data_IF_414339775248
#
_entry.id   IF_414339775248
#
_cell.length_a   1.000
_cell.length_b   1.000
_cell.length_c   1.000
_cell.angle_alpha   90.00
_cell.angle_beta   90.00
_cell.angle_gamma   90.00
#
_symmetry.space_group_name_H-M   'P 1'
#
loop_
_entity.id
_entity.type
_entity.pdbx_description
1 polymer ?
#
# COMPACT_ATOMS: atom_id res chain seq x y z
N UNK A 1 4.05 8.07 1.78
CA UNK A 1 5.10 6.86 0.49
C UNK A 1 3.72 5.73 0.48
N UNK A 2 3.66 5.82 -1.32
CA UNK A 2 2.98 4.57 -1.71
C UNK A 2 3.77 3.23 -1.96
N UNK A 3 3.34 2.31 -1.55
CA UNK A 3 4.13 1.03 -1.66
C UNK A 3 2.76 -0.19 -1.70
N UNK A 4 4.16 -1.22 -2.74
CA UNK A 4 2.85 -2.49 -2.75
C UNK A 4 2.81 -3.58 -1.11
N UNK A 5 1.82 -4.09 -1.46
CA UNK A 5 1.46 -4.76 -0.04
C UNK A 5 1.18 -6.15 -0.20
N UNK A 6 1.74 -7.14 0.26
CA UNK A 6 1.51 -8.69 0.05
C UNK A 6 0.27 -8.85 1.49
N UNK A 7 0.14 -8.50 2.35
CA UNK A 7 -0.68 -8.92 3.39
C UNK A 7 -1.95 -8.38 2.97
N UNK A 8 -2.35 -7.55 1.45
CA UNK A 8 -3.34 -6.84 0.98
C UNK A 8 -3.84 -7.51 -0.29
N UNK A 9 -5.09 -8.74 -0.82
CA UNK A 9 -4.93 -8.94 -1.60
C UNK A 9 -5.19 -7.66 -3.08
N UNK A 10 -4.92 -7.65 -4.34
CA UNK A 10 -4.89 -7.00 -5.26
C UNK A 10 -6.59 -6.28 -5.25
N UNK A 11 -6.68 -5.10 -5.44
CA UNK A 11 -8.22 -4.81 -5.82
C UNK A 11 -8.69 -3.38 -4.25
N UNK A 12 -7.67 -3.71 -3.10
CA UNK A 12 -7.98 -3.36 -1.73
C UNK A 12 -6.24 -1.78 -1.51
N UNK A 13 -6.68 -1.13 -1.31
CA UNK A 13 -5.98 -0.12 -0.86
C UNK A 13 -6.46 0.44 0.54
N UNK A 14 -4.98 0.82 1.33
CA UNK A 14 -5.37 1.12 2.78
C UNK A 14 -4.19 2.35 3.17
N UNK A 15 -4.97 3.52 3.39
CA UNK A 15 -3.83 3.91 4.57
C UNK A 15 -3.21 3.54 5.59
N UNK A 16 -2.20 3.51 6.17
CA UNK A 16 -1.82 3.54 7.60
C UNK A 16 -0.57 4.62 8.15
N UNK A 17 -0.60 5.46 9.54
CA UNK A 17 0.37 6.00 10.07
C UNK A 17 1.12 5.27 11.01
N UNK A 18 2.74 5.83 10.42
CA UNK A 18 3.89 4.82 11.27
C UNK A 18 3.92 3.34 11.18
N UNK A 19 4.83 2.82 12.26
CA UNK A 19 5.03 1.29 12.40
C UNK A 19 5.85 0.57 11.37
N UNK A 20 6.39 -0.40 11.32
CA UNK A 20 7.39 -1.07 10.62
C UNK A 20 7.16 -1.09 9.51
N UNK A 21 8.31 -1.76 8.68
CA UNK A 21 8.58 -2.05 7.28
C UNK A 21 7.83 -3.32 6.79
N UNK A 22 7.36 -4.16 7.65
CA UNK A 22 6.73 -5.16 7.35
C UNK A 22 7.76 -6.31 6.12
N UNK A 23 8.89 -6.09 6.19
CA UNK A 23 9.89 -6.79 5.67
C UNK A 23 10.14 -6.14 4.03
N UNK A 24 9.48 -4.91 3.59
CA UNK A 24 9.52 -4.28 2.59
C UNK A 24 11.49 -3.82 2.37
N UNK A 25 11.96 -3.96 1.76
CA UNK A 25 13.49 -3.42 1.97
C UNK A 25 13.05 -1.91 1.66
N UNK A 26 12.45 -1.30 0.92
CA UNK A 26 12.28 0.63 0.49
C UNK A 26 12.02 1.18 1.62
N UNK A 27 11.10 0.23 2.35
CA UNK A 27 10.26 1.23 3.94
C UNK A 27 11.46 1.24 4.83
N UNK A 28 12.52 -0.23 4.80
CA UNK A 28 13.65 -0.33 5.61
C UNK A 28 14.54 1.07 5.68
N UNK A 29 14.90 1.30 4.08
CA UNK A 29 15.57 2.35 3.94
C UNK A 29 15.46 3.17 4.26
N UNK A 30 14.47 3.96 4.02
CA UNK A 30 13.66 5.22 4.41
C UNK A 30 13.41 5.73 5.57
N UNK A 31 12.82 4.14 6.16
CA UNK A 31 13.12 4.61 8.22
C UNK A 31 14.70 5.21 8.34
N UNK A 32 15.49 4.11 8.00
CA UNK A 32 16.71 4.50 8.32
C UNK A 32 17.82 5.80 8.12
N UNK A 33 17.13 6.13 6.83
CA UNK A 33 17.39 7.93 6.23
C UNK A 33 16.48 9.30 6.91
N UNK A 34 15.59 8.57 7.41
CA UNK A 34 14.78 9.58 8.05
C UNK A 34 15.35 9.51 9.59
N UNK A 35 16.67 8.96 10.14
CA UNK A 35 16.88 9.21 11.63
C UNK A 35 16.32 8.38 12.72
N UNK A 36 15.47 6.81 12.15
CA UNK A 36 14.79 6.18 12.78
C UNK A 36 13.61 6.12 12.36
N UNK A 37 12.87 7.68 12.52
CA UNK A 37 11.51 7.85 12.13
C UNK A 37 10.68 7.10 11.31
N UNK A 38 9.44 6.41 12.00
CA UNK A 38 8.12 5.56 10.79
C UNK A 38 7.13 6.29 10.95
N UNK A 39 7.07 7.86 11.41
CA UNK A 39 5.80 8.88 11.71
C UNK A 39 5.10 9.06 10.41
N UNK A 40 5.57 8.41 9.00
CA UNK A 40 4.97 9.10 8.17
C UNK A 40 4.02 8.34 7.75
N UNK A 41 2.94 8.95 7.03
CA UNK A 41 1.74 8.55 6.00
C UNK A 41 2.06 7.37 5.18
N UNK A 42 1.42 6.28 4.98
CA UNK A 42 1.60 5.39 3.82
C UNK A 42 0.57 5.15 3.32
N UNK A 43 0.38 4.84 2.03
CA UNK A 43 -0.71 4.54 0.99
C UNK A 43 -0.05 3.01 1.03
N UNK A 44 -0.86 1.58 1.19
CA UNK A 44 -0.73 0.23 1.10
C UNK A 44 -1.57 -0.09 -0.13
N UNK A 45 -0.97 -0.35 -1.17
CA UNK A 45 -1.54 -0.79 -2.53
C UNK A 45 -1.18 -2.53 -2.38
N UNK A 46 -2.34 -3.13 -2.21
CA UNK A 46 -2.83 -4.82 -1.99
C UNK A 46 -1.84 -5.50 -3.25
N UNK A 47 -1.23 -6.36 -3.37
CA UNK A 47 -0.45 -7.27 -4.73
C UNK A 47 -0.96 -8.25 -3.98
N UNK A 48 -1.55 -8.78 -3.18
CA UNK A 48 -1.32 -10.00 -2.29
C UNK A 48 -0.23 -10.76 -2.40
N UNK A 49 -0.21 -12.62 -1.69
CA UNK A 49 0.94 -13.12 -0.97
C UNK A 49 0.85 -14.34 -2.19
N UNK A 50 2.23 -14.89 -2.64
CA UNK A 50 2.38 -15.99 -3.32
C UNK A 50 2.38 -17.27 -2.25
N UNK A 51 1.77 -16.84 -1.24
CA UNK A 51 1.87 -18.40 -0.10
C UNK A 51 3.30 -18.42 0.41
N UNK A 52 4.05 -18.39 0.21
CA UNK A 52 5.43 -18.76 0.51
C UNK A 52 6.49 -17.37 0.64
N UNK A 53 7.67 -17.43 1.55
CA UNK A 53 8.34 -16.23 1.50
C UNK A 53 9.35 -16.44 0.76
N UNK A 54 9.45 -17.38 0.17
CA UNK A 54 10.81 -17.82 -0.40
C UNK A 54 10.56 -17.34 -1.69
N UNK A 55 9.34 -16.93 -2.55
CA UNK A 55 8.54 -17.11 -3.88
C UNK A 55 8.70 -15.42 -3.61
N UNK A 56 8.39 -14.56 -2.90
CA UNK A 56 8.29 -13.28 -2.24
C UNK A 56 9.03 -12.48 -3.33
N UNK A 57 10.51 -12.76 -3.64
CA UNK A 57 11.21 -11.81 -4.33
C UNK A 57 10.61 -12.13 -5.94
N UNK A 58 10.62 -13.82 -6.12
CA UNK A 58 10.09 -13.34 -7.34
C UNK A 58 8.62 -13.16 -8.09
N UNK A 59 7.54 -12.79 -7.13
CA UNK A 59 6.58 -11.96 -7.12
C UNK A 59 6.27 -10.80 -7.35
N UNK A 60 7.01 -10.48 -6.36
CA UNK A 60 6.89 -8.71 -6.60
C UNK A 60 7.86 -8.13 -7.82
N UNK A 61 9.15 -8.40 -8.55
CA UNK A 61 9.54 -8.58 -9.70
C UNK A 61 8.72 -9.21 -10.50
N UNK A 62 8.32 -10.02 -10.86
CA UNK A 62 7.35 -10.23 -11.74
C UNK A 62 5.86 -9.32 -12.01
N UNK A 63 5.59 -9.86 -13.32
CA UNK A 63 4.35 -8.90 -13.81
C UNK A 63 2.98 -9.37 -13.54
N UNK A 64 1.93 -9.34 -12.88
CA UNK A 64 0.90 -9.52 -12.23
C UNK A 64 -0.05 -9.84 -13.73
N UNK A 65 -0.81 -11.08 -13.28
CA UNK A 65 -1.62 -11.10 -14.33
C UNK A 65 -2.76 -10.32 -14.63
N UNK A 66 -3.49 -9.82 -15.83
CA UNK A 66 -4.25 -8.91 -15.98
C UNK A 66 -5.18 -8.65 -15.29
N UNK A 67 -6.36 -9.68 -14.56
CA UNK A 67 -6.85 -9.55 -13.45
C UNK A 67 -6.70 -8.79 -12.70
N UNK A 68 -5.81 -9.37 -12.36
CA UNK A 68 -4.78 -8.48 -10.50
C UNK A 68 -4.22 -7.01 -10.80
N UNK A 69 -3.98 -7.22 -12.12
CA UNK A 69 -3.74 -5.59 -12.82
C UNK A 69 -4.68 -4.42 -12.89
N UNK A 70 -5.57 -5.01 -13.41
CA UNK A 70 -7.29 -4.15 -13.40
C UNK A 70 -7.74 -4.04 -11.99
N UNK A 71 -7.36 -4.99 -10.51
CA UNK A 71 -7.52 -4.62 -10.01
C UNK A 71 -6.76 -3.28 -8.78
N UNK A 72 -5.77 -3.73 -9.09
CA UNK A 72 -4.68 -2.71 -8.41
C UNK A 72 -5.35 -1.38 -8.87
N UNK A 73 -5.28 -1.18 -10.35
CA UNK A 73 -5.40 0.15 -11.20
C UNK A 73 -6.79 0.95 -10.23
N UNK A 74 -7.66 -0.21 -10.34
CA UNK A 74 -9.08 0.03 -9.43
C UNK A 74 -8.84 0.55 -8.05
N UNK A 75 -8.03 0.02 -7.35
CA UNK A 75 -7.51 0.15 -5.95
C UNK A 75 -6.81 1.37 -5.94
N UNK A 76 -5.77 2.05 -6.95
CA UNK A 76 -5.46 3.26 -7.71
C UNK A 76 -6.38 4.23 -7.10
N UNK A 77 -7.51 4.22 -8.25
CA UNK A 77 -8.38 5.50 -8.23
C UNK A 77 -9.48 5.07 -7.15
N UNK A 78 -9.53 4.56 -6.59
CA UNK A 78 -10.17 4.77 -5.05
C UNK A 78 -9.35 5.62 -4.28
N UNK A 79 -7.91 5.14 -4.20
CA UNK A 79 -6.83 5.86 -3.24
C UNK A 79 -7.01 7.82 -4.10
N UNK A 80 -6.93 7.61 -5.04
CA UNK A 80 -6.79 9.39 -6.10
C UNK A 80 -8.27 9.92 -5.33
N UNK A 81 -9.65 9.06 -5.39
CA UNK A 81 -10.72 9.93 -4.84
C UNK A 81 -10.76 10.18 -3.49
N UNK A 82 -9.76 9.97 -2.08
CA UNK A 82 -9.25 10.72 -1.19
C UNK A 82 -8.20 11.60 -1.24
N UNK A 83 -7.69 12.26 -2.08
CA UNK A 83 -6.55 12.99 -2.53
C UNK A 83 -6.91 13.86 -1.38
N UNK A 84 -8.10 14.76 -1.80
CA UNK A 84 -8.89 15.95 -1.36
C UNK A 84 -8.54 15.94 0.28
N UNK A 85 -8.82 14.93 0.75
CA UNK A 85 -8.79 14.58 2.23
C UNK A 85 -7.63 14.41 2.65
N UNK A 86 -6.61 14.44 1.89
CA UNK A 86 -5.48 13.92 2.53
C UNK A 86 -4.58 15.01 2.42
N UNK A 87 -4.61 15.97 1.38
CA UNK A 87 -4.64 17.35 1.17
C UNK A 87 -4.67 18.34 2.58
N UNK A 88 -6.00 18.03 3.15
CA UNK A 88 -6.70 18.82 3.95
C UNK A 88 -6.29 18.17 5.33
N UNK A 89 -5.53 17.16 5.16
CA UNK A 89 -4.87 16.59 6.53
C UNK A 89 -5.97 15.49 6.90
N UNK A 90 -7.26 15.35 6.67
CA UNK A 90 -8.50 14.71 7.37
C UNK A 90 -8.00 13.29 6.96
N UNK A 91 -7.23 12.82 7.81
CA UNK A 91 -7.21 11.52 7.84
C UNK A 91 -7.95 10.11 8.09
N UNK A 92 -8.50 10.91 9.28
CA UNK A 92 -9.76 9.79 9.45
C UNK A 92 -10.55 9.70 8.35
N UNK A 93 -11.54 10.81 7.65
CA UNK A 93 -11.85 10.74 6.82
C UNK A 93 -11.68 10.06 5.77
N UNK A 94 -10.37 10.42 4.88
CA UNK A 94 -9.74 10.19 4.08
C UNK A 94 -9.47 7.78 4.42
N UNK A 95 -9.15 7.77 5.68
CA UNK A 95 -8.94 6.66 5.66
C UNK A 95 -10.46 5.73 5.95
N UNK A 96 -11.65 6.01 6.53
CA UNK A 96 -12.92 5.51 6.54
C UNK A 96 -13.05 5.69 4.98
N UNK A 97 -13.07 6.55 4.13
CA UNK A 97 -13.62 6.57 2.76
C UNK A 97 -12.94 5.29 2.46
N UNK A 98 -11.62 5.25 2.22
CA UNK A 98 -10.69 4.40 1.44
C UNK A 98 -11.01 3.37 2.03
N UNK A 99 -10.86 2.40 2.97
CA UNK A 99 -11.53 1.11 3.85
C UNK A 99 -12.18 0.92 3.35
N UNK A 100 -13.37 1.52 3.09
CA UNK A 100 -14.62 1.13 2.85
C UNK A 100 -14.83 0.48 1.54
N UNK A 101 -13.87 0.78 0.54
CA UNK A 101 -13.67 0.17 -1.11
C UNK A 101 -13.13 -1.09 -0.99
N UNK A 102 -13.59 -1.82 -2.18
CA UNK A 102 -13.22 -2.67 -2.84
C UNK A 102 -13.26 -3.32 -4.13
N UNK A 103 -12.22 -3.33 -4.96
CA UNK A 103 -12.41 -3.67 -6.22
C UNK A 103 -12.69 -5.44 -6.68
#
# INVERSE_FOLDING_TARGET
MAHDELDLPPGVAKLKVGGGHGGHNGLRDIIAQLGNQNTFHRLRLGIGHPGDASKVSGFVLGRAPRAEQEKLDASIDFALGVLPDIFAGEWNRAMKNLHSQKA
#
